data_IF_538417754718
#
_entry.id   IF_538417754718
#
_cell.length_a   1.000
_cell.length_b   1.000
_cell.length_c   1.000
_cell.angle_alpha   90.00
_cell.angle_beta   90.00
_cell.angle_gamma   90.00
#
_symmetry.space_group_name_H-M   'P 1'
#
loop_
_entity.id
_entity.type
_entity.pdbx_description
1 polymer ?
#
# COMPACT_ATOMS: atom_id res chain seq x y z
N UNK A 1 -9.53 28.68 9.10
CA UNK A 1 -10.16 28.34 10.13
C UNK A 1 -10.28 26.20 9.53
N UNK A 2 -11.03 25.91 8.57
CA UNK A 2 -10.85 24.35 7.71
C UNK A 2 -10.06 23.95 7.60
N UNK A 3 -9.28 24.87 6.52
CA UNK A 3 -7.99 24.18 5.92
C UNK A 3 -7.14 24.33 7.41
N UNK A 4 -6.99 24.76 8.22
CA UNK A 4 -5.72 24.83 9.35
C UNK A 4 -6.24 23.56 9.72
N UNK A 5 -7.60 23.06 10.23
CA UNK A 5 -7.88 21.69 10.82
C UNK A 5 -7.47 20.87 10.08
N UNK A 6 -7.96 20.66 8.89
CA UNK A 6 -7.53 19.44 8.04
C UNK A 6 -6.00 19.32 8.19
N UNK A 7 -5.27 20.32 7.51
CA UNK A 7 -3.74 19.99 7.65
C UNK A 7 -3.56 19.33 9.14
N UNK A 8 -3.73 19.99 10.17
CA UNK A 8 -3.13 19.58 11.54
C UNK A 8 -3.65 17.91 11.66
N UNK A 9 -4.74 17.34 11.30
CA UNK A 9 -5.23 16.31 11.51
C UNK A 9 -4.41 15.46 10.44
N UNK A 10 -4.34 15.71 9.21
CA UNK A 10 -3.10 15.51 8.08
C UNK A 10 -1.94 14.94 8.48
N UNK A 11 -1.71 15.75 9.43
CA UNK A 11 -0.36 15.66 10.09
C UNK A 11 0.09 14.84 11.30
N UNK A 12 -1.26 15.06 11.97
CA UNK A 12 -1.25 13.91 12.99
C UNK A 12 -1.10 12.54 12.85
N UNK A 13 -2.02 11.79 11.30
CA UNK A 13 -2.11 10.65 11.14
C UNK A 13 -0.94 9.93 10.22
N UNK A 14 -0.37 11.82 9.46
CA UNK A 14 1.45 10.89 9.35
C UNK A 14 2.12 10.48 10.24
N UNK A 15 2.36 11.25 11.21
CA UNK A 15 2.71 10.55 12.38
C UNK A 15 2.70 9.20 12.98
N UNK A 16 1.37 9.13 13.43
CA UNK A 16 0.74 7.82 13.78
C UNK A 16 0.83 6.90 12.84
N UNK A 17 1.42 6.64 11.35
CA UNK A 17 1.27 6.04 10.57
C UNK A 17 2.50 5.75 10.52
N UNK A 18 3.70 5.87 11.08
CA UNK A 18 4.78 5.11 11.51
C UNK A 18 4.83 4.44 12.78
N UNK A 19 3.97 4.36 13.25
CA UNK A 19 3.34 3.53 14.63
C UNK A 19 2.83 2.17 14.70
N UNK A 20 1.44 2.45 13.35
CA UNK A 20 0.50 1.64 13.36
C UNK A 20 0.65 0.94 11.82
N UNK A 21 1.67 1.43 10.96
CA UNK A 21 1.68 0.62 9.65
C UNK A 21 3.28 0.01 10.01
N UNK A 22 2.85 -1.44 10.43
CA UNK A 22 3.91 -2.04 10.72
C UNK A 22 3.28 -3.44 11.08
N UNK A 23 4.45 -4.50 10.52
CA UNK A 23 4.24 -6.19 11.02
C UNK A 23 3.93 -6.15 12.36
N UNK A 24 2.45 -6.54 12.89
CA UNK A 24 2.07 -7.04 14.38
C UNK A 24 2.19 -8.31 14.70
N UNK A 25 2.62 -8.93 14.05
CA UNK A 25 3.09 -10.82 14.40
C UNK A 25 4.92 -11.05 14.07
N UNK A 26 4.90 -11.77 14.66
CA UNK A 26 6.63 -12.58 14.02
C UNK A 26 6.52 -12.49 12.50
N UNK A 27 7.14 -12.62 11.61
CA UNK A 27 7.10 -12.98 10.34
C UNK A 27 7.99 -14.32 10.05
N UNK A 28 8.42 -14.74 11.15
CA UNK A 28 8.77 -16.61 10.50
C UNK A 28 7.71 -17.12 11.09
N UNK A 29 6.23 -16.88 11.33
CA UNK A 29 5.10 -17.72 12.09
C UNK A 29 4.46 -17.92 10.94
N UNK A 30 3.93 -18.64 10.41
CA UNK A 30 3.45 -19.20 9.19
C UNK A 30 1.54 -18.74 10.17
N UNK A 31 0.78 -17.73 9.00
CA UNK A 31 -0.61 -17.62 9.51
C UNK A 31 -1.44 -18.82 9.54
N UNK A 32 -2.06 -18.49 10.30
CA UNK A 32 -3.33 -19.43 10.69
C UNK A 32 -4.08 -19.66 9.85
N UNK A 33 -4.00 -18.50 8.76
CA UNK A 33 -4.83 -18.65 7.37
C UNK A 33 -4.79 -19.51 6.36
N UNK A 34 -3.31 -19.60 6.68
CA UNK A 34 -2.26 -20.25 5.65
C UNK A 34 -2.82 -21.65 5.85
N UNK A 35 -2.33 -21.81 7.36
CA UNK A 35 -1.70 -23.22 8.07
C UNK A 35 -3.12 -24.18 7.83
N UNK A 36 -4.22 -23.32 7.81
CA UNK A 36 -6.08 -24.53 8.13
C UNK A 36 -6.34 -24.48 6.88
N UNK A 37 -6.07 -23.81 5.64
CA UNK A 37 -6.49 -24.04 4.01
C UNK A 37 -5.87 -24.98 3.29
N UNK A 38 -6.15 -25.92 3.07
CA UNK A 38 -6.05 -26.61 1.82
C UNK A 38 -4.90 -26.15 0.69
N UNK A 39 -6.11 -24.82 0.15
CA UNK A 39 -5.80 -24.50 -0.49
C UNK A 39 -4.45 -23.47 -0.69
N UNK A 40 -4.19 -22.72 0.43
CA UNK A 40 -3.10 -22.17 0.99
C UNK A 40 -1.64 -22.85 1.37
N UNK A 41 -1.51 -23.77 2.03
CA UNK A 41 -0.77 -24.50 2.46
C UNK A 41 -0.61 -25.80 1.34
N UNK A 42 0.34 -26.45 1.15
CA UNK A 42 2.17 -25.80 2.00
C UNK A 42 2.71 -24.54 0.42
N UNK A 43 1.68 -23.79 -0.36
CA UNK A 43 2.07 -23.15 -1.44
C UNK A 43 2.81 -21.45 -0.53
N UNK A 44 2.13 -21.18 0.40
CA UNK A 44 2.10 -19.89 0.89
C UNK A 44 2.76 -20.04 2.16
N UNK A 45 3.54 -21.62 2.54
CA UNK A 45 4.02 -21.27 3.98
C UNK A 45 4.73 -20.04 4.36
N UNK A 46 5.57 -19.92 3.07
CA UNK A 46 7.04 -18.46 3.85
C UNK A 46 6.31 -16.57 3.44
N UNK A 47 4.71 -17.24 2.91
CA UNK A 47 4.68 -15.81 2.63
C UNK A 47 3.66 -14.92 4.10
N UNK A 48 4.24 -14.15 4.10
CA UNK A 48 4.28 -12.67 4.83
C UNK A 48 2.89 -12.00 4.99
N UNK A 49 2.57 -11.98 3.17
CA UNK A 49 1.56 -11.45 3.40
C UNK A 49 1.08 -11.20 1.45
N UNK A 50 0.45 -10.11 1.23
CA UNK A 50 0.04 -10.01 -0.19
C UNK A 50 0.52 -8.18 -0.43
N UNK A 51 1.29 -8.31 -1.50
CA UNK A 51 2.12 -6.91 -2.13
C UNK A 51 0.70 -6.43 -3.39
N UNK A 52 0.71 -5.62 -3.74
CA UNK A 52 -0.08 -4.68 -4.47
C UNK A 52 0.16 -3.32 -5.18
N UNK A 53 -0.08 -2.80 -5.86
CA UNK A 53 0.09 -1.93 -6.37
C UNK A 53 -1.10 -0.89 -6.95
N UNK A 54 -1.59 -0.06 -6.07
CA UNK A 54 -2.70 0.65 -6.16
C UNK A 54 -2.44 2.22 -6.71
N UNK A 55 -3.22 2.36 -7.69
CA UNK A 55 -3.49 3.74 -8.31
C UNK A 55 -4.55 4.60 -7.37
N UNK A 56 -3.54 6.19 -6.86
CA UNK A 56 -4.57 6.66 -6.40
C UNK A 56 -4.69 8.18 -6.96
N UNK A 57 -5.41 8.69 -7.02
CA UNK A 57 -5.71 10.21 -8.25
C UNK A 57 -4.79 11.17 -7.60
N UNK A 58 -3.63 11.74 -7.96
CA UNK A 58 -2.91 12.56 -7.88
C UNK A 58 -3.47 14.07 -8.34
N UNK A 59 -4.06 15.10 -7.04
CA UNK A 59 -4.05 16.31 -7.29
C UNK A 59 -2.72 17.26 -7.70
N UNK A 60 -2.39 17.26 -8.67
CA UNK A 60 -1.14 18.13 -8.91
C UNK A 60 -1.47 19.23 -10.05
N UNK A 61 -0.60 20.37 -10.26
CA UNK A 61 -0.61 21.65 -11.22
C UNK A 61 -0.34 20.68 -12.64
N UNK A 62 -0.84 20.81 -13.67
CA UNK A 62 -0.27 20.21 -15.06
C UNK A 62 1.48 20.64 -15.27
N UNK A 63 1.86 21.50 -14.54
CA UNK A 63 3.13 21.96 -14.78
C UNK A 63 4.23 20.93 -14.09
N UNK A 64 3.68 20.70 -12.83
CA UNK A 64 4.43 19.18 -11.90
C UNK A 64 3.78 18.06 -12.43
N UNK A 65 2.81 17.92 -13.12
CA UNK A 65 1.70 16.56 -13.43
C UNK A 65 2.65 15.81 -14.43
N UNK A 66 3.71 16.22 -15.05
CA UNK A 66 4.21 15.54 -16.09
C UNK A 66 4.27 13.89 -15.50
N UNK A 67 5.15 13.84 -14.39
CA UNK A 67 5.45 12.65 -13.59
C UNK A 67 4.47 11.78 -13.23
N UNK A 68 3.22 12.21 -12.84
CA UNK A 68 2.36 11.58 -12.00
C UNK A 68 1.22 10.97 -13.79
N UNK A 69 1.68 11.15 -14.76
CA UNK A 69 0.64 10.67 -15.86
C UNK A 69 0.78 9.31 -16.15
N UNK A 70 -0.20 8.38 -15.86
CA UNK A 70 -1.03 7.79 -15.81
C UNK A 70 -0.99 7.24 -17.92
N UNK A 71 -0.49 5.64 -18.18
CA UNK A 71 -0.71 5.56 -19.46
C UNK A 71 -1.50 5.98 -20.25
N UNK A 72 -3.62 6.73 -19.52
CA UNK A 72 -4.66 7.05 -20.38
C UNK A 72 -4.05 8.62 -20.29
N UNK A 73 -2.97 8.95 -19.56
CA UNK A 73 -3.12 10.55 -19.64
C UNK A 73 -3.41 11.25 -17.90
N UNK A 74 -4.16 10.62 -17.20
CA UNK A 74 -4.82 10.68 -15.65
C UNK A 74 -3.30 10.98 -14.68
N UNK A 75 -3.62 11.87 -14.00
CA UNK A 75 -2.27 11.75 -12.83
C UNK A 75 -3.03 11.38 -11.72
N UNK A 76 -1.95 10.25 -11.28
CA UNK A 76 -2.59 9.06 -10.13
C UNK A 76 -0.61 9.11 -10.08
N UNK A 77 -0.58 8.60 -8.14
CA UNK A 77 0.33 8.23 -7.89
C UNK A 77 0.20 6.51 -7.75
N UNK A 78 1.39 5.60 -8.46
CA UNK A 78 1.34 4.54 -7.76
C UNK A 78 1.89 4.51 -6.22
N UNK A 79 0.79 3.50 -5.50
CA UNK A 79 1.03 3.33 -4.11
C UNK A 79 1.55 1.90 -3.94
N UNK A 80 2.58 1.27 -3.54
CA UNK A 80 2.63 -0.08 -2.90
C UNK A 80 2.38 -0.24 -1.53
N UNK A 81 1.55 -1.23 -1.23
CA UNK A 81 0.93 -1.67 -0.13
C UNK A 81 1.25 -2.96 0.10
N UNK A 82 2.05 -3.39 0.87
CA UNK A 82 2.02 -4.95 1.76
C UNK A 82 0.67 -4.91 2.77
N UNK A 83 -0.13 -6.09 2.79
CA UNK A 83 -0.78 -6.39 3.99
C UNK A 83 -0.65 -7.83 3.86
N UNK A 84 -0.92 -8.15 5.44
CA UNK A 84 -0.93 -9.08 5.93
C UNK A 84 -2.31 -10.15 5.91
N UNK A 85 -1.98 -11.11 6.38
CA UNK A 85 -3.33 -12.54 6.05
C UNK A 85 -4.67 -11.96 7.04
N UNK A 86 -4.18 -11.16 8.11
CA UNK A 86 -4.97 -10.20 8.75
C UNK A 86 -6.11 -8.87 8.03
N UNK A 87 -5.29 -8.76 6.53
CA UNK A 87 -6.06 -7.64 5.89
C UNK A 87 -5.55 -6.18 6.68
N UNK A 88 -4.16 -6.51 7.38
CA UNK A 88 -3.64 -5.56 7.91
C UNK A 88 -2.58 -4.92 6.93
N UNK A 89 -2.47 -3.87 6.99
CA UNK A 89 -1.27 -2.86 5.95
C UNK A 89 -0.28 -3.08 6.98
N UNK A 90 1.03 -3.51 6.58
CA UNK A 90 2.07 -3.94 7.25
C UNK A 90 3.39 -2.82 6.52
N UNK A 91 3.16 -2.06 5.31
CA UNK A 91 3.75 -1.64 4.74
C UNK A 91 3.18 -0.66 3.52
N UNK A 92 3.49 0.74 3.25
CA UNK A 92 3.40 1.60 2.71
C UNK A 92 4.25 2.35 1.56
N UNK A 93 4.44 2.29 0.12
CA UNK A 93 5.06 3.83 -0.59
C UNK A 93 4.70 4.27 -1.11
N UNK A 94 4.55 5.44 -1.17
CA UNK A 94 3.95 6.13 -2.25
C UNK A 94 5.21 6.61 -3.08
N UNK A 95 4.55 6.70 -4.55
CA UNK A 95 5.04 7.11 -5.76
C UNK A 95 6.18 6.02 -6.06
N UNK A 96 5.84 5.20 -6.39
CA UNK A 96 7.04 4.47 -6.70
C UNK A 96 6.80 4.63 -8.47
N UNK A 97 8.08 4.72 -8.94
CA UNK A 97 8.42 4.84 -9.68
C UNK A 97 8.27 3.91 -10.33
N UNK A 98 7.29 4.25 -12.16
CA UNK A 98 6.98 3.07 -13.25
C UNK A 98 5.79 2.78 -13.47
N UNK A 99 4.94 2.61 -14.03
CA UNK A 99 3.99 2.04 -14.75
C UNK A 99 3.82 0.59 -14.20
N UNK A 100 4.41 -0.13 -12.97
CA UNK A 100 4.64 -1.80 -12.79
C UNK A 100 3.47 -2.36 -12.78
N UNK A 101 3.20 -2.69 -14.39
CA UNK A 101 2.48 -3.23 -14.92
C UNK A 101 2.40 -4.77 -13.35
N UNK A 102 0.97 -4.74 -12.98
CA UNK A 102 -0.05 -5.72 -12.80
C UNK A 102 0.11 -6.65 -13.80
N UNK A 103 0.75 -7.90 -13.74
CA UNK A 103 1.24 -8.91 -14.72
C UNK A 103 0.01 -9.87 -14.66
N UNK A 104 -1.29 -9.17 -15.53
CA UNK A 104 -2.25 -10.73 -15.49
C UNK A 104 -1.55 -11.75 -15.63
N UNK A 105 -1.32 -12.62 -14.77
CA UNK A 105 -0.90 -14.37 -15.06
C UNK A 105 -2.61 -14.67 -16.04
#
# INVERSE_FOLDING_TARGET
MLATNFNQVLEALVILSFDIIRPHRDLSEVPPEVVNNTKYWPYFKDAIGALDGTLIDAIVSDTNGVPFRDRHGRKSWNVLACCSFDRIYTFINVGWEGSVHDTTV
#
